data_IF_416829049078
#
_entry.id   IF_416829049078
#
_cell.length_a   1.000
_cell.length_b   1.000
_cell.length_c   1.000
_cell.angle_alpha   90.00
_cell.angle_beta   90.00
_cell.angle_gamma   90.00
#
_symmetry.space_group_name_H-M   'P 1'
#
loop_
_entity.id
_entity.type
_entity.pdbx_description
1 polymer ?
#
# COMPACT_ATOMS: atom_id res chain seq x y z
N UNK A 1 0.08 10.01 -34.92
CA UNK A 1 -0.43 10.69 -33.53
C UNK A 1 -0.47 9.24 -32.23
N UNK A 2 0.34 9.34 -31.27
CA UNK A 2 0.48 7.98 -30.59
C UNK A 2 -0.41 8.00 -29.03
N UNK A 3 -1.29 7.15 -29.28
CA UNK A 3 -1.75 6.79 -27.82
C UNK A 3 -1.46 6.43 -27.07
N UNK A 4 -0.85 6.95 -25.85
CA UNK A 4 -0.18 6.80 -24.67
C UNK A 4 -1.52 6.50 -23.64
N UNK A 5 -0.91 5.79 -22.51
CA UNK A 5 -1.21 5.73 -20.66
C UNK A 5 -0.86 5.84 -19.66
N UNK A 6 -0.85 7.55 -18.95
CA UNK A 6 0.23 7.73 -18.22
C UNK A 6 -0.06 7.24 -17.05
N UNK A 7 0.62 6.77 -15.86
CA UNK A 7 0.18 6.60 -14.44
C UNK A 7 1.23 7.18 -13.49
N UNK A 8 0.77 6.78 -12.45
CA UNK A 8 1.49 7.65 -11.42
C UNK A 8 2.33 6.99 -10.63
N UNK A 9 3.77 7.31 -10.14
CA UNK A 9 4.61 6.54 -9.76
C UNK A 9 4.09 6.52 -8.17
N UNK A 10 3.90 5.18 -7.63
CA UNK A 10 3.63 5.00 -6.48
C UNK A 10 2.74 5.20 -5.54
N UNK A 11 1.33 5.05 -6.64
CA UNK A 11 0.11 5.18 -6.97
C UNK A 11 -0.94 4.15 -7.23
N UNK A 12 -1.25 3.54 -7.08
CA UNK A 12 -1.79 2.06 -7.72
C UNK A 12 -3.21 2.50 -7.73
N UNK A 13 -3.96 2.90 -7.03
CA UNK A 13 -5.71 3.55 -7.08
C UNK A 13 -5.78 4.49 -8.28
N UNK A 14 -4.30 5.13 -9.02
CA UNK A 14 -4.39 6.13 -10.24
C UNK A 14 -4.63 5.38 -10.98
N UNK A 15 -6.02 5.31 -11.75
CA UNK A 15 -6.79 4.89 -12.81
C UNK A 15 -5.82 4.98 -14.33
N UNK A 16 -4.46 5.89 -14.44
CA UNK A 16 -4.00 6.18 -15.58
C UNK A 16 -4.83 6.73 -16.26
N UNK A 17 -4.23 8.14 -17.34
CA UNK A 17 -4.74 8.84 -17.97
C UNK A 17 -4.08 8.30 -19.93
N UNK A 18 -5.02 8.27 -20.85
CA UNK A 18 -5.14 8.05 -21.82
C UNK A 18 -4.88 9.67 -22.72
N UNK A 19 -3.95 9.82 -23.17
CA UNK A 19 -3.60 10.97 -23.87
C UNK A 19 -2.99 10.73 -25.31
N UNK A 20 -2.71 11.85 -26.21
CA UNK A 20 -3.10 11.41 -27.53
C UNK A 20 -1.61 12.90 -27.89
N UNK A 21 -0.46 11.84 -28.18
CA UNK A 21 1.05 12.73 -28.45
C UNK A 21 0.93 12.50 -29.78
N UNK A 22 1.53 13.71 -29.92
CA UNK A 22 1.61 14.13 -31.70
C UNK A 22 2.94 15.06 -31.55
N UNK A 23 4.46 15.30 -32.51
CA UNK A 23 5.33 16.00 -32.20
C UNK A 23 4.57 17.62 -32.98
N UNK A 24 3.68 17.36 -33.81
CA UNK A 24 2.93 18.54 -33.98
C UNK A 24 2.04 19.73 -32.88
N UNK A 25 1.06 18.78 -31.86
CA UNK A 25 0.85 19.20 -30.60
C UNK A 25 1.69 19.58 -29.44
N UNK A 26 2.69 18.57 -29.06
CA UNK A 26 4.25 19.05 -28.19
C UNK A 26 5.18 19.40 -29.25
N UNK A 27 5.47 20.49 -29.23
CA UNK A 27 6.96 21.19 -29.85
C UNK A 27 8.07 20.57 -28.75
N UNK A 28 8.09 19.95 -27.53
CA UNK A 28 8.98 19.43 -26.63
C UNK A 28 8.86 18.90 -26.10
N UNK A 29 9.63 17.94 -25.30
CA UNK A 29 8.99 16.82 -23.91
C UNK A 29 8.36 18.04 -22.57
N UNK A 30 9.42 18.82 -22.44
CA UNK A 30 8.53 19.69 -21.66
C UNK A 30 7.36 19.77 -21.54
N UNK A 31 6.65 20.51 -22.94
CA UNK A 31 5.11 20.74 -22.57
C UNK A 31 4.33 19.71 -22.86
N UNK A 32 4.89 18.54 -23.25
CA UNK A 32 4.28 17.29 -22.53
C UNK A 32 4.28 16.83 -21.13
N UNK A 33 5.16 17.28 -20.14
CA UNK A 33 5.55 16.86 -18.64
C UNK A 33 4.69 18.10 -18.49
N UNK A 34 3.75 19.12 -18.97
CA UNK A 34 3.59 20.37 -17.94
C UNK A 34 1.99 19.94 -18.33
N UNK A 35 1.50 19.60 -19.39
CA UNK A 35 0.12 18.78 -19.79
C UNK A 35 0.04 17.83 -18.96
N UNK A 36 0.86 17.04 -18.10
CA UNK A 36 1.02 15.62 -17.84
C UNK A 36 0.68 16.29 -16.15
N UNK A 37 1.13 17.53 -16.27
CA UNK A 37 1.52 17.96 -14.50
C UNK A 37 -0.11 18.25 -14.17
N UNK A 38 -0.87 19.21 -14.98
CA UNK A 38 -1.93 19.41 -14.61
C UNK A 38 -3.38 18.22 -14.92
N UNK A 39 -2.91 17.01 -15.50
CA UNK A 39 -4.02 16.09 -15.59
C UNK A 39 -3.12 14.75 -14.20
N UNK A 40 -2.18 14.73 -14.03
CA UNK A 40 -1.77 14.12 -12.87
C UNK A 40 -1.65 14.63 -11.83
N UNK A 41 -2.21 14.55 -10.47
CA UNK A 41 -2.12 15.34 -9.75
C UNK A 41 -0.66 14.42 -8.48
N UNK A 42 0.40 15.02 -8.61
CA UNK A 42 1.49 15.13 -8.48
C UNK A 42 1.96 16.29 -7.56
N UNK A 43 2.34 15.87 -6.52
CA UNK A 43 2.91 17.07 -5.30
C UNK A 43 3.51 18.31 -5.70
N UNK A 44 4.52 18.17 -6.54
CA UNK A 44 5.39 18.93 -7.40
C UNK A 44 5.05 18.32 -9.41
N UNK A 45 4.15 18.31 -9.78
CA UNK A 45 3.75 17.84 -10.52
C UNK A 45 4.49 16.52 -11.30
N UNK A 46 4.56 16.58 -12.97
CA UNK A 46 5.18 15.51 -13.56
C UNK A 46 6.37 16.02 -14.30
N UNK A 47 7.65 15.67 -13.63
CA UNK A 47 9.19 15.68 -14.04
C UNK A 47 9.89 14.94 -14.87
N UNK A 48 9.62 13.46 -14.73
CA UNK A 48 10.09 12.22 -15.37
C UNK A 48 9.57 11.52 -15.86
N UNK A 49 9.19 11.09 -17.09
CA UNK A 49 8.60 9.65 -17.43
C UNK A 49 9.43 8.94 -18.04
N UNK A 50 8.98 7.85 -16.91
CA UNK A 50 9.80 6.08 -17.54
C UNK A 50 8.89 4.82 -17.78
N UNK A 51 9.62 3.94 -18.48
CA UNK A 51 9.08 3.08 -18.90
C UNK A 51 8.16 2.51 -17.55
N UNK A 52 7.10 1.29 -17.76
CA UNK A 52 6.42 0.68 -16.43
C UNK A 52 7.75 -0.02 -15.27
N UNK A 53 8.32 -0.75 -16.92
CA UNK A 53 9.65 -1.49 -15.94
C UNK A 53 10.91 -0.68 -14.88
N UNK A 54 10.49 0.97 -15.38
CA UNK A 54 11.45 1.72 -14.35
C UNK A 54 12.78 1.53 -15.03
N UNK A 55 13.26 0.50 -16.26
CA UNK A 55 14.76 0.36 -16.39
C UNK A 55 14.99 1.45 -17.34
N UNK A 56 14.22 2.39 -18.38
CA UNK A 56 14.59 3.04 -19.25
C UNK A 56 13.44 4.46 -18.59
N UNK A 57 14.22 5.75 -18.52
CA UNK A 57 13.87 7.25 -18.21
C UNK A 57 13.89 7.57 -20.39
N UNK A 58 12.45 8.21 -20.32
CA UNK A 58 11.80 8.58 -21.47
C UNK A 58 12.79 10.17 -21.76
N UNK A 59 13.39 10.82 -22.37
CA UNK A 59 13.74 11.96 -22.76
C UNK A 59 13.03 12.79 -23.97
N UNK A 60 13.18 12.10 -24.53
CA UNK A 60 12.51 12.20 -26.12
C UNK A 60 11.15 11.63 -26.66
N UNK A 61 10.48 12.78 -27.35
CA UNK A 61 9.15 12.68 -28.27
C UNK A 61 9.26 10.85 -28.69
N UNK A 62 10.25 10.58 -28.85
CA UNK A 62 10.75 9.99 -30.19
C UNK A 62 10.42 8.49 -29.71
N UNK A 63 11.22 8.20 -28.27
CA UNK A 63 10.97 6.91 -27.45
C UNK A 63 9.53 6.54 -27.14
N UNK A 64 8.59 7.65 -27.51
CA UNK A 64 7.39 7.22 -26.65
C UNK A 64 6.59 6.27 -28.01
N UNK A 65 6.09 5.63 -27.90
CA UNK A 65 5.53 4.17 -28.66
C UNK A 65 3.87 4.37 -28.54
N UNK A 66 2.76 4.35 -29.47
CA UNK A 66 1.90 4.32 -29.67
C UNK A 66 1.56 2.91 -28.93
N UNK A 67 0.29 3.14 -28.13
CA UNK A 67 -0.49 1.86 -27.18
C UNK A 67 0.82 1.50 -26.22
N UNK A 68 1.49 2.11 -25.76
CA UNK A 68 2.69 1.69 -24.71
C UNK A 68 2.11 2.61 -23.37
N UNK A 69 2.05 1.95 -22.13
CA UNK A 69 2.15 3.09 -20.88
C UNK A 69 3.29 3.57 -20.43
N UNK A 70 3.28 4.33 -19.76
CA UNK A 70 4.62 5.10 -19.49
C UNK A 70 3.62 5.43 -17.45
N UNK A 71 5.00 5.77 -17.14
CA UNK A 71 5.09 5.94 -15.41
C UNK A 71 5.54 7.34 -15.06
N UNK A 72 4.64 8.28 -14.97
CA UNK A 72 5.14 9.82 -14.48
C UNK A 72 5.74 10.08 -12.53
N UNK A 73 6.45 10.29 -12.85
CA UNK A 73 7.45 10.51 -11.34
C UNK A 73 7.52 11.77 -11.24
N UNK A 74 8.13 12.15 -10.07
CA UNK A 74 8.63 13.29 -9.37
C UNK A 74 9.41 13.96 -9.62
N UNK A 75 10.42 13.38 -9.35
CA UNK A 75 12.13 13.21 -9.02
C UNK A 75 13.00 12.01 -9.34
N UNK A 76 14.51 12.62 -9.88
CA UNK A 76 14.92 11.59 -10.89
C UNK A 76 15.50 10.37 -9.86
N UNK A 77 15.06 10.29 -8.74
CA UNK A 77 15.89 9.12 -7.52
C UNK A 77 14.41 7.87 -7.77
N UNK A 78 14.89 7.06 -8.42
CA UNK A 78 13.88 5.84 -8.55
C UNK A 78 13.78 4.94 -7.36
N UNK A 79 12.91 4.65 -6.57
CA UNK A 79 12.48 3.90 -5.55
C UNK A 79 11.55 2.78 -6.29
N UNK A 80 12.43 1.60 -6.78
CA UNK A 80 12.06 0.50 -7.43
C UNK A 80 10.45 -0.03 -6.97
N UNK A 81 9.67 -0.09 -7.91
CA UNK A 81 8.28 0.11 -7.15
C UNK A 81 7.70 -1.81 -8.32
N UNK A 82 7.58 -2.84 -7.43
CA UNK A 82 7.78 -3.82 -7.86
C UNK A 82 6.19 -4.19 -8.37
N UNK A 83 5.79 -4.16 -10.15
CA UNK A 83 5.14 -4.26 -10.51
C UNK A 83 4.21 -4.96 -10.99
N UNK A 84 4.50 -6.27 -10.20
CA UNK A 84 3.66 -7.79 -9.90
C UNK A 84 2.51 -7.29 -9.05
N UNK A 85 2.96 -6.33 -8.09
CA UNK A 85 1.61 -6.01 -6.80
C UNK A 85 0.73 -4.69 -7.60
N UNK A 86 1.38 -3.81 -8.01
CA UNK A 86 0.42 -2.77 -8.80
C UNK A 86 -0.27 -3.39 -9.92
N UNK A 87 -0.20 -4.58 -10.74
CA UNK A 87 -1.22 -5.22 -12.13
C UNK A 87 -2.56 -5.81 -11.06
N UNK A 88 -2.33 -6.01 -9.75
CA UNK A 88 -2.91 -7.40 -9.25
C UNK A 88 -4.34 -5.50 -9.01
N UNK A 89 -5.22 -5.96 -9.66
CA UNK A 89 -6.56 -5.16 -9.19
C UNK A 89 -6.91 -5.09 -7.86
N UNK A 90 -6.99 -4.15 -7.55
CA UNK A 90 -7.58 -4.53 -5.65
C UNK A 90 -9.37 -4.44 -6.09
N UNK A 91 -9.57 -5.85 -5.38
CA UNK A 91 -10.81 -6.29 -5.43
C UNK A 91 -11.80 -5.30 -4.94
N UNK A 92 -12.77 -5.22 -5.13
CA UNK A 92 -13.96 -4.49 -5.23
C UNK A 92 -14.35 -3.43 -4.25
N UNK A 93 -13.67 -4.69 -3.02
CA UNK A 93 -14.49 -4.14 -1.75
C UNK A 93 -13.24 -2.90 -1.14
N UNK A 94 -11.91 -2.66 -1.86
CA UNK A 94 -10.77 -1.37 -1.11
C UNK A 94 -11.30 -0.33 -1.72
N UNK A 95 -12.05 0.11 -2.90
CA UNK A 95 -12.57 1.06 -3.50
C UNK A 95 -13.13 2.19 -2.64
N UNK A 96 -13.51 2.20 -1.17
CA UNK A 96 -14.72 3.00 -0.91
C UNK A 96 -13.91 3.13 0.74
N UNK A 97 -12.46 3.67 0.61
CA UNK A 97 -11.63 5.00 1.78
C UNK A 97 -12.15 6.28 1.56
N UNK A 98 -12.85 7.02 1.98
CA UNK A 98 -13.38 8.38 1.75
C UNK A 98 -11.72 9.23 2.17
N UNK A 99 -11.21 9.82 1.46
CA UNK A 99 -9.93 10.95 1.44
C UNK A 99 -9.84 11.49 2.91
N UNK A 100 -11.29 11.53 3.78
CA UNK A 100 -11.19 12.28 5.14
C UNK A 100 -10.30 11.03 6.05
N UNK A 101 -10.18 10.40 5.71
CA UNK A 101 -9.28 9.14 6.91
C UNK A 101 -7.87 9.75 6.74
N UNK A 102 -7.73 10.45 5.66
CA UNK A 102 -6.12 11.02 5.59
C UNK A 102 -6.00 11.86 6.64
N UNK A 103 -7.02 13.00 6.46
CA UNK A 103 -7.02 14.05 7.44
C UNK A 103 -6.70 13.64 9.35
N UNK A 104 -7.48 12.70 9.44
CA UNK A 104 -7.66 12.11 10.66
C UNK A 104 -6.41 11.66 11.17
N UNK A 105 -5.64 11.01 10.46
CA UNK A 105 -4.43 9.96 10.96
C UNK A 105 -3.65 11.47 10.82
N UNK A 106 -3.44 12.52 10.19
CA UNK A 106 -2.56 13.68 10.46
C UNK A 106 -2.99 14.60 12.24
N UNK A 107 -4.06 14.62 12.38
CA UNK A 107 -4.82 15.32 13.78
C UNK A 107 -3.93 14.34 14.75
N UNK A 108 -4.30 13.02 14.97
CA UNK A 108 -4.21 12.16 15.88
C UNK A 108 -2.34 12.09 15.96
N UNK A 109 -1.10 12.78 15.06
CA UNK A 109 -0.19 13.25 15.23
C UNK A 109 0.46 14.09 16.61
N UNK A 110 -0.90 14.96 16.76
CA UNK A 110 -0.92 16.49 17.45
C UNK A 110 -0.82 16.29 18.51
N UNK A 111 -2.02 15.66 19.44
CA UNK A 111 -2.22 15.62 20.52
C UNK A 111 -1.97 14.95 21.48
N UNK A 112 -0.55 14.65 21.46
CA UNK A 112 0.40 14.18 22.63
C UNK A 112 0.59 15.06 24.28
N UNK A 113 -0.50 15.56 23.93
CA UNK A 113 -0.92 16.32 25.30
C UNK A 113 -1.99 16.87 26.21
N UNK A 114 -1.90 16.64 27.15
CA UNK A 114 -3.35 16.91 28.05
C UNK A 114 -4.47 16.14 28.41
N UNK A 115 -4.49 14.78 29.38
CA UNK A 115 -5.64 15.30 29.74
C UNK A 115 -7.20 14.73 29.56
N UNK A 116 -7.75 14.03 30.63
CA UNK A 116 -9.43 13.65 30.74
C UNK A 116 -10.20 13.11 29.94
N UNK A 117 -10.30 11.95 30.28
CA UNK A 117 -11.84 11.32 29.93
C UNK A 117 -12.82 11.64 28.94
N UNK A 118 -12.90 10.63 28.46
CA UNK A 118 -14.03 10.45 27.94
C UNK A 118 -14.76 8.80 26.92
N UNK A 119 -15.37 8.73 27.79
CA UNK A 119 -15.98 7.18 27.23
C UNK A 119 -16.52 6.80 25.82
N UNK A 120 -15.96 6.14 24.87
CA UNK A 120 -17.45 5.49 23.95
C UNK A 120 -16.50 4.55 23.41
N UNK A 121 -17.33 3.32 23.10
CA UNK A 121 -17.68 2.16 21.87
C UNK A 121 -15.85 1.92 21.51
N UNK A 122 -15.57 0.71 22.08
CA UNK A 122 -14.42 -0.04 21.48
C UNK A 122 -15.25 -0.84 20.42
N UNK A 123 -15.48 0.00 19.35
CA UNK A 123 -14.83 -1.01 17.80
C UNK A 123 -13.78 -1.87 17.82
N UNK A 124 -14.20 -3.10 18.01
CA UNK A 124 -13.18 -4.03 18.58
C UNK A 124 -13.06 -5.11 17.22
N UNK A 125 -12.24 -3.90 16.25
CA UNK A 125 -11.72 -4.89 15.20
C UNK A 125 -10.66 -5.78 15.39
N UNK A 126 -11.22 -6.52 14.71
CA UNK A 126 -10.69 -8.38 14.70
C UNK A 126 -8.98 -8.31 14.68
N UNK A 127 -7.91 -8.46 15.62
CA UNK A 127 -6.61 -8.54 14.98
C UNK A 127 -6.22 -9.71 15.14
N UNK A 128 -5.87 -9.72 14.08
CA UNK A 128 -5.23 -10.84 13.17
C UNK A 128 -3.67 -10.98 13.53
N UNK A 129 -3.25 -12.34 14.00
CA UNK A 129 -2.08 -12.75 14.55
C UNK A 129 -1.76 -13.71 13.81
N UNK A 130 -0.01 -13.78 13.53
CA UNK A 130 0.37 -14.79 12.43
C UNK A 130 1.46 -15.76 13.86
N UNK A 131 0.73 -17.20 13.73
CA UNK A 131 1.95 -17.96 14.74
C UNK A 131 2.12 -19.07 13.66
N UNK A 132 3.33 -19.23 14.68
CA UNK A 132 4.69 -20.53 13.75
C UNK A 132 5.11 -21.39 14.63
N UNK A 133 5.40 -22.30 14.36
CA UNK A 133 6.27 -22.98 15.12
C UNK A 133 7.62 -22.66 15.61
N UNK A 134 8.19 -22.63 16.97
CA UNK A 134 9.79 -22.58 17.09
C UNK A 134 10.11 -23.74 16.49
N UNK A 135 11.11 -22.71 15.48
CA UNK A 135 12.45 -23.49 14.43
C UNK A 135 11.29 -24.19 13.68
N UNK A 136 10.33 -24.01 13.14
CA UNK A 136 9.98 -24.27 12.00
C UNK A 136 8.62 -23.25 11.36
N UNK A 137 9.28 -22.24 10.35
CA UNK A 137 8.50 -21.10 9.40
C UNK A 137 7.39 -21.53 8.65
N UNK A 138 7.41 -22.94 8.37
CA UNK A 138 6.43 -23.37 7.09
C UNK A 138 5.14 -23.65 7.53
N UNK A 139 5.26 -23.65 8.89
CA UNK A 139 4.43 -24.59 10.12
C UNK A 139 4.03 -23.04 10.57
N UNK A 140 3.53 -21.92 9.51
CA UNK A 140 2.37 -20.67 10.03
C UNK A 140 1.09 -20.97 9.74
N UNK A 141 0.16 -20.48 10.90
CA UNK A 141 -1.35 -20.14 10.60
C UNK A 141 -1.53 -18.90 11.09
N UNK A 142 -2.40 -18.28 10.75
CA UNK A 142 -3.29 -16.78 10.67
C UNK A 142 -4.55 -16.93 11.97
N UNK A 143 -4.26 -16.24 13.12
CA UNK A 143 -5.29 -16.73 13.86
C UNK A 143 -5.87 -14.79 13.55
N UNK A 144 -7.42 -15.01 13.94
CA UNK A 144 -8.29 -13.81 14.45
C UNK A 144 -8.57 -14.27 15.86
N UNK A 145 -7.75 -12.89 16.75
CA UNK A 145 -8.55 -12.56 17.90
C UNK A 145 -9.90 -11.84 18.21
N UNK A 146 -10.73 -12.90 18.04
CA UNK A 146 -12.23 -12.46 18.60
C UNK A 146 -12.10 -12.08 19.42
N UNK A 147 -13.22 -11.76 20.07
CA UNK A 147 -13.90 -11.57 21.71
C UNK A 147 -14.27 -13.03 22.14
N UNK A 148 -14.66 -13.65 21.18
CA UNK A 148 -15.26 -15.18 21.13
C UNK A 148 -14.05 -16.17 21.55
N UNK A 149 -12.43 -15.80 20.97
CA UNK A 149 -11.17 -16.77 21.23
C UNK A 149 -10.58 -15.96 22.95
N UNK A 150 -10.92 -15.49 22.87
CA UNK A 150 -9.86 -14.43 24.37
C UNK A 150 -10.59 -14.65 25.72
N UNK A 151 -11.13 -15.50 25.83
CA UNK A 151 -11.55 -15.40 27.58
C UNK A 151 -11.23 -16.06 28.49
N UNK A 152 -10.25 -16.69 28.10
CA UNK A 152 -8.74 -16.90 29.34
C UNK A 152 -7.30 -17.40 28.24
N UNK A 153 -6.26 -17.10 28.50
CA UNK A 153 -5.16 -16.82 28.08
C UNK A 153 -4.65 -18.30 27.72
N UNK A 154 -5.09 -19.60 28.85
CA UNK A 154 -4.93 -20.93 28.34
C UNK A 154 -6.12 -21.59 27.35
N UNK A 155 -7.24 -21.06 27.36
CA UNK A 155 -8.31 -21.59 26.05
C UNK A 155 -8.10 -21.24 25.04
N UNK A 156 -7.06 -19.78 24.81
CA UNK A 156 -6.15 -19.38 23.82
C UNK A 156 -4.90 -20.22 23.21
N UNK A 157 -4.39 -21.01 24.26
CA UNK A 157 -2.92 -21.51 23.88
C UNK A 157 -3.80 -22.83 23.45
N UNK A 158 -4.72 -23.47 23.69
CA UNK A 158 -5.68 -24.86 23.88
C UNK A 158 -6.40 -24.46 22.00
N UNK A 159 -7.40 -24.00 21.52
CA UNK A 159 -7.28 -23.28 20.64
C UNK A 159 -6.54 -22.99 19.76
N UNK A 160 -4.87 -22.51 19.77
CA UNK A 160 -4.14 -22.58 18.82
C UNK A 160 -3.29 -23.85 18.91
N UNK A 161 -3.04 -24.95 19.97
CA UNK A 161 -2.89 -25.98 19.98
C UNK A 161 -3.53 -26.96 18.76
N UNK A 162 -4.81 -27.04 18.73
CA UNK A 162 -5.69 -27.45 18.04
C UNK A 162 -5.21 -27.20 16.26
N UNK A 163 -5.46 -25.64 16.23
CA UNK A 163 -4.88 -25.38 14.94
C UNK A 163 -3.82 -25.77 14.23
N UNK A 164 -2.67 -26.04 15.42
CA UNK A 164 -1.37 -26.15 14.93
C UNK A 164 -0.95 -27.98 14.84
N UNK A 165 -2.30 -27.91 15.36
CA UNK A 165 -2.43 -29.86 15.14
C UNK A 165 -1.02 -30.41 16.47
N UNK A 166 0.09 -29.27 17.31
CA UNK A 166 0.79 -29.38 17.65
C UNK A 166 0.54 -28.75 19.51
N UNK A 167 0.74 -29.30 20.83
CA UNK A 167 0.74 -28.92 21.68
C UNK A 167 1.50 -27.63 21.91
N UNK A 168 0.93 -26.17 22.34
CA UNK A 168 1.64 -25.20 22.55
C UNK A 168 1.10 -24.79 23.83
N UNK A 169 1.88 -24.42 24.53
CA UNK A 169 2.09 -24.19 25.79
C UNK A 169 2.38 -22.70 26.05
N UNK A 170 3.14 -22.33 25.15
CA UNK A 170 4.22 -20.86 25.61
C UNK A 170 3.80 -20.07 24.05
N UNK A 171 3.48 -18.84 24.32
CA UNK A 171 3.57 -18.30 22.80
C UNK A 171 4.94 -16.92 23.58
N UNK A 172 6.03 -16.13 22.28
CA UNK A 172 6.90 -15.47 22.25
C UNK A 172 6.57 -14.86 20.95
N UNK A 173 6.97 -13.32 20.98
CA UNK A 173 6.84 -12.43 20.16
C UNK A 173 8.17 -12.99 19.02
N UNK A 174 8.20 -12.71 17.68
CA UNK A 174 9.65 -12.38 17.03
C UNK A 174 10.96 -12.30 17.72
N UNK A 175 10.77 -11.15 18.83
CA UNK A 175 11.37 -10.42 19.61
C UNK A 175 12.36 -11.05 20.94
N UNK A 176 11.80 -12.58 20.97
CA UNK A 176 12.20 -13.04 22.27
C UNK A 176 11.48 -13.06 23.21
N UNK A 177 10.35 -12.32 23.24
CA UNK A 177 9.43 -11.93 24.39
C UNK A 177 8.29 -12.87 24.75
N UNK A 178 8.32 -13.31 26.04
CA UNK A 178 7.26 -13.95 26.33
C UNK A 178 5.90 -13.16 26.29
N UNK A 179 5.21 -13.76 25.33
CA UNK A 179 3.61 -12.86 25.14
C UNK A 179 2.73 -13.18 26.70
N UNK A 180 2.28 -12.39 27.65
CA UNK A 180 1.31 -12.87 28.69
C UNK A 180 0.35 -11.76 28.59
N UNK A 181 -0.75 -12.16 29.00
CA UNK A 181 -2.37 -11.19 29.06
C UNK A 181 -1.90 -10.26 29.99
N UNK A 182 -2.52 -9.32 30.12
CA UNK A 182 -2.29 -8.05 31.43
C UNK A 182 -3.82 -8.12 31.51
#
# INVERSE_FOLDING_TARGET
>A
AKRICFYKSGDPQFNGIKMVVNSRSYKTFDALLDSLSKRVPLPFGVRNISTPRGRHSITNLEDLEDGKSYICSQQRKMKPINLEQASRRPLPWQISRPVSARRRAVQLARDSEAGHGHRDLRVTTPRKMLVFKNGDVRLRRTIVLGKKNSQTFEAFLDYISELMQYPVLKLYTTDGRKVRRK
#
